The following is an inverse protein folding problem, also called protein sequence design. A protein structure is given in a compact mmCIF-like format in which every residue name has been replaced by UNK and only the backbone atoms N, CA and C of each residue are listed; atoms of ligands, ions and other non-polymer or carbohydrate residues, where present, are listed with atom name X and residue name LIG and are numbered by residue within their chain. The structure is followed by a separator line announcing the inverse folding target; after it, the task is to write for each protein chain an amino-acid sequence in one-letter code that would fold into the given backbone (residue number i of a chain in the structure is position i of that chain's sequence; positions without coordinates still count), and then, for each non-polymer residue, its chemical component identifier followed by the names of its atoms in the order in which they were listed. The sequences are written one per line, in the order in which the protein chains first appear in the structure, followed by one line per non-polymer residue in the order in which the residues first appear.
data_IF_263990191532
#
_entry.id   IF_263990191532
#
_cell.length_a   1.000
_cell.length_b   1.000
_cell.length_c   1.000
_cell.angle_alpha   90.00
_cell.angle_beta   90.00
_cell.angle_gamma   90.00
#
_symmetry.space_group_name_H-M   'P 1'
#
loop_
_entity.id
_entity.type
_entity.pdbx_description
1 polymer ?
#
# COMPACT_ATOMS: atom_id res chain seq x y z
N UNK A 1 3.24 2.30 11.23
CA UNK A 1 5.40 2.17 11.54
C UNK A 1 6.03 1.22 10.26
N UNK A 2 5.08 -0.01 10.44
CA UNK A 2 5.55 -0.56 9.13
C UNK A 2 5.96 -0.33 7.45
N UNK A 3 4.97 0.45 7.33
CA UNK A 3 4.80 1.19 6.14
C UNK A 3 6.14 2.15 6.15
N UNK A 4 6.31 2.88 7.12
CA UNK A 4 7.20 3.93 7.11
C UNK A 4 8.41 3.51 6.89
N UNK A 5 8.82 2.52 7.40
CA UNK A 5 9.58 1.96 7.47
C UNK A 5 10.08 0.94 5.65
N UNK A 6 8.54 0.48 4.96
CA UNK A 6 8.70 -0.02 3.76
C UNK A 6 8.48 1.42 2.80
N UNK A 7 8.62 2.44 3.04
CA UNK A 7 8.49 3.64 1.89
C UNK A 7 8.89 3.64 0.89
N UNK A 8 10.43 3.19 1.28
CA UNK A 8 11.24 3.21 -0.46
C UNK A 8 10.40 2.41 -1.47
N UNK A 9 10.03 1.15 -0.59
CA UNK A 9 9.43 0.10 -1.59
C UNK A 9 8.20 0.26 -2.24
N UNK A 10 7.33 1.06 -1.47
CA UNK A 10 6.19 1.41 -2.21
C UNK A 10 6.50 3.40 -2.90
N UNK A 11 7.49 3.99 -3.03
CA UNK A 11 7.70 5.32 -3.75
C UNK A 11 8.20 4.47 -4.94
N UNK A 12 8.88 3.29 -4.93
CA UNK A 12 9.17 2.90 -6.23
C UNK A 12 8.06 2.45 -7.26
N UNK A 13 7.36 1.58 -7.10
CA UNK A 13 6.15 1.75 -7.52
C UNK A 13 5.74 2.75 -7.89
N UNK A 14 5.83 3.86 -7.63
CA UNK A 14 5.62 5.48 -7.80
C UNK A 14 6.39 6.06 -9.07
N UNK A 15 7.74 5.87 -8.58
CA UNK A 15 8.63 6.22 -9.37
C UNK A 15 8.68 6.30 -10.55
N UNK A 16 8.31 4.49 -10.93
CA UNK A 16 8.89 3.92 -12.17
C UNK A 16 7.70 4.83 -13.23
N UNK A 17 6.94 4.60 -13.13
CA UNK A 17 5.55 5.19 -13.53
C UNK A 17 5.60 6.73 -13.82
N UNK A 18 6.35 7.16 -12.70
CA UNK A 18 6.27 9.33 -13.00
C UNK A 18 7.19 9.53 -14.07
N UNK A 19 8.39 8.79 -14.15
CA UNK A 19 9.62 8.56 -15.65
C UNK A 19 8.38 8.81 -16.78
N UNK A 20 6.93 8.20 -17.28
CA UNK A 20 6.44 8.20 -18.06
C UNK A 20 5.37 9.02 -18.27
N UNK A 21 4.97 9.51 -16.89
CA UNK A 21 4.19 10.35 -16.81
C UNK A 21 4.54 12.01 -15.71
N UNK A 22 5.38 12.80 -15.96
CA UNK A 22 6.18 13.48 -14.87
C UNK A 22 4.82 14.20 -13.81
N UNK A 23 3.81 14.13 -14.59
CA UNK A 23 2.49 15.18 -13.76
C UNK A 23 1.84 13.97 -12.39
N UNK A 24 2.27 12.76 -12.85
CA UNK A 24 1.83 11.74 -12.08
C UNK A 24 1.74 12.20 -10.37
N UNK A 25 0.06 12.17 -10.15
CA UNK A 25 0.08 12.13 -8.78
C UNK A 25 -1.08 12.27 -8.23
N UNK A 26 -1.58 11.57 -7.05
CA UNK A 26 -2.35 11.52 -6.43
C UNK A 26 -2.37 10.53 -4.86
N UNK A 27 -3.49 10.13 -4.26
CA UNK A 27 -3.54 9.22 -3.31
C UNK A 27 -4.33 7.68 -3.65
N UNK A 28 -3.82 6.81 -3.24
CA UNK A 28 -4.20 5.21 -3.13
C UNK A 28 -4.49 4.91 -1.93
N UNK A 29 -5.54 4.38 -1.90
CA UNK A 29 -6.06 3.58 -0.42
C UNK A 29 -6.41 2.62 -0.52
N UNK A 30 -5.77 1.59 0.14
CA UNK A 30 -5.54 0.10 0.09
C UNK A 30 -6.23 -0.46 1.42
N UNK A 31 -7.38 -1.19 1.49
CA UNK A 31 -7.76 -2.05 2.70
C UNK A 31 -7.61 -3.17 2.28
N UNK A 32 -7.14 -3.82 3.83
CA UNK A 32 -6.49 -4.39 4.30
C UNK A 32 -6.70 -5.79 5.29
N UNK A 33 -6.29 -6.65 5.61
CA UNK A 33 -6.81 -7.43 6.71
C UNK A 33 -5.41 -7.61 7.31
N UNK A 34 -5.15 -7.47 8.69
CA UNK A 34 -3.83 -8.45 9.22
C UNK A 34 -4.07 -9.61 10.14
N UNK A 35 -3.53 -10.58 9.58
CA UNK A 35 -4.14 -11.91 10.19
C UNK A 35 -3.67 -12.06 11.69
N UNK A 36 -4.21 -12.94 12.70
CA UNK A 36 -3.58 -12.95 14.01
C UNK A 36 -1.92 -13.63 13.93
N UNK A 37 -1.68 -13.79 12.53
CA UNK A 37 -0.05 -14.60 12.54
C UNK A 37 0.84 -13.33 12.32
N UNK A 38 0.25 -12.08 11.66
CA UNK A 38 0.82 -10.72 11.33
C UNK A 38 0.37 -10.95 9.62
N UNK A 39 0.33 -11.69 8.75
CA UNK A 39 0.03 -11.98 7.79
C UNK A 39 -0.63 -11.22 6.83
N UNK A 40 -0.71 -10.80 5.61
CA UNK A 40 -1.61 -10.15 5.40
C UNK A 40 -2.42 -11.04 4.02
N UNK A 41 -3.53 -11.57 4.55
CA UNK A 41 -4.56 -12.52 3.30
C UNK A 41 -5.43 -12.01 2.79
N UNK A 42 -5.10 -10.90 2.62
CA UNK A 42 -6.35 -10.04 2.03
C UNK A 42 -5.80 -8.56 1.53
N UNK A 43 -5.43 -7.92 0.63
CA UNK A 43 -5.25 -6.54 0.39
C UNK A 43 -6.43 -6.09 -1.36
N UNK A 44 -6.76 -5.17 -0.94
CA UNK A 44 -7.64 -4.55 -2.04
C UNK A 44 -7.43 -2.76 -2.27
N UNK A 45 -7.69 -2.59 -3.25
CA UNK A 45 -7.88 -1.06 -3.64
C UNK A 45 -9.11 -0.57 -2.59
N UNK A 46 -9.23 0.55 -2.60
CA UNK A 46 -10.62 0.84 -2.03
C UNK A 46 -11.14 1.95 -2.81
N UNK A 47 -9.49 2.80 -3.07
CA UNK A 47 -10.13 4.11 -3.90
C UNK A 47 -8.37 4.77 -3.89
N UNK A 48 -9.09 5.09 -5.46
CA UNK A 48 -7.29 6.15 -5.86
C UNK A 48 -7.90 7.49 -6.22
N UNK A 49 -7.11 8.25 -6.39
CA UNK A 49 -6.87 9.31 -7.47
C UNK A 49 -6.01 9.50 -8.01
N UNK A 50 -5.46 8.83 -8.07
CA UNK A 50 -3.78 8.44 -8.30
C UNK A 50 -4.39 8.21 -10.50
N UNK A 51 -5.39 6.74 -10.63
CA UNK A 51 -5.66 6.36 -12.02
C UNK A 51 -4.74 5.69 -12.50
N UNK A 52 -4.01 5.27 -12.03
CA UNK A 52 -2.70 4.59 -12.76
C UNK A 52 -2.54 2.87 -12.24
N UNK A 53 -3.08 2.26 -12.70
CA UNK A 53 -3.33 0.64 -12.83
C UNK A 53 -1.94 0.12 -12.38
N UNK A 54 -0.54 0.29 -12.65
CA UNK A 54 0.56 -0.24 -12.56
C UNK A 54 1.09 0.49 -10.92
N UNK A 55 0.59 1.35 -10.84
CA UNK A 55 1.36 1.77 -9.48
C UNK A 55 0.08 1.25 -8.30
N UNK A 56 -1.09 1.66 -8.81
CA UNK A 56 -2.11 0.58 -7.46
C UNK A 56 -1.71 -0.66 -6.90
N UNK A 57 -1.43 -1.58 -8.34
CA UNK A 57 -1.29 -2.68 -8.71
C UNK A 57 0.02 -3.36 -7.48
N UNK A 58 0.81 -2.70 -7.76
CA UNK A 58 1.95 -2.95 -7.43
C UNK A 58 2.51 -2.33 -5.82
N UNK A 59 1.41 -1.24 -5.77
CA UNK A 59 1.08 -0.55 -4.17
C UNK A 59 0.25 -2.05 -3.30
N UNK A 60 -0.67 -2.26 -4.03
CA UNK A 60 -1.28 -3.81 -3.12
C UNK A 60 -0.88 -4.96 -3.04
N UNK A 61 0.39 -5.17 -3.95
CA UNK A 61 1.00 -6.41 -3.85
C UNK A 61 2.05 -6.18 -3.08
N UNK A 62 2.69 -5.07 -2.87
CA UNK A 62 3.06 -5.13 -1.51
C UNK A 62 2.70 -4.69 -0.36
N UNK A 63 1.43 -4.36 -0.13
CA UNK A 63 0.67 -4.34 1.22
C UNK A 63 0.51 -5.94 1.45
N UNK A 64 0.27 -6.73 0.39
CA UNK A 64 -0.30 -8.30 0.65
C UNK A 64 1.05 -9.28 1.02
N UNK A 65 1.84 -8.54 0.84
CA UNK A 65 3.70 -9.21 1.23
C UNK A 65 4.19 -8.64 2.47
N UNK A 66 3.33 -7.95 3.33
CA UNK A 66 4.06 -6.92 4.24
C UNK A 66 3.54 -7.62 5.56
N UNK A 67 4.57 -8.11 6.43
CA UNK A 67 4.84 -8.55 7.72
C UNK A 67 4.74 -7.70 8.68
N UNK A 68 3.33 -8.30 9.35
CA UNK A 68 3.44 -6.83 10.80
C UNK A 68 3.19 -8.04 11.91
N UNK A 69 3.87 -7.09 13.31
CA UNK A 69 3.49 -7.32 14.66
C UNK A 69 1.94 -8.32 14.60
N UNK A 70 2.19 -9.42 15.18
CA UNK A 70 0.69 -9.99 15.99
C UNK A 70 0.34 -9.48 16.64
N UNK A 71 -1.38 -8.82 15.95
CA UNK A 71 -2.25 -8.16 16.91
C UNK A 71 -2.04 -8.19 17.98
N UNK A 72 -2.94 -7.75 19.20
CA UNK A 72 -3.27 -8.16 20.52
C UNK A 72 -4.29 -8.77 20.54
N UNK A 73 -4.81 -10.19 20.86
CA UNK A 73 -6.03 -10.92 20.67
C UNK A 73 -5.75 -12.31 19.64
N UNK A 74 -7.03 -13.03 19.58
CA UNK A 74 -6.74 -13.84 18.99
C UNK A 74 -7.43 -13.56 17.58
N UNK A 75 -7.81 -12.42 17.18
CA UNK A 75 -8.54 -11.86 16.43
C UNK A 75 -7.53 -11.57 14.89
N UNK A 76 -8.30 -11.45 13.81
CA UNK A 76 -7.62 -10.01 12.65
C UNK A 76 -8.01 -8.58 13.14
N UNK A 77 -7.34 -7.98 12.17
CA UNK A 77 -7.45 -6.15 12.08
C UNK A 77 -7.62 -5.80 10.45
N UNK A 78 -8.27 -5.18 10.45
CA UNK A 78 -9.37 -4.65 9.32
C UNK A 78 -8.44 -2.83 9.29
N UNK A 79 -7.59 -3.12 8.04
CA UNK A 79 -7.25 -1.54 8.22
C UNK A 79 -7.43 -0.74 6.82
N UNK A 80 -7.49 0.75 6.58
CA UNK A 80 -7.49 1.23 5.61
C UNK A 80 -6.54 1.70 5.66
N UNK A 81 -5.28 2.34 4.55
CA UNK A 81 -4.44 3.25 4.82
C UNK A 81 -4.16 3.72 3.47
N UNK A 82 -3.72 5.19 3.53
CA UNK A 82 -3.48 6.19 2.42
C UNK A 82 -2.52 6.07 1.95
N UNK A 83 -1.84 5.77 0.61
CA UNK A 83 -0.68 6.42 0.31
C UNK A 83 -0.88 7.43 -0.40
N UNK A 84 0.16 8.36 -0.33
CA UNK A 84 0.30 9.91 -0.75
C UNK A 84 1.22 9.84 -1.82
N UNK A 85 1.45 10.08 -2.58
CA UNK A 85 1.88 10.37 -4.25
C UNK A 85 2.06 11.55 -4.55
N UNK A 86 3.10 12.02 -4.66
CA UNK A 86 3.64 13.58 -5.41
C UNK A 86 4.87 13.87 -5.86
N UNK A 87 5.32 14.20 -6.93
CA UNK A 87 6.52 15.41 -7.36
C UNK A 87 7.02 15.55 -5.71
N UNK A 88 8.22 15.18 -6.02
CA UNK A 88 9.12 16.02 -4.72
C UNK A 88 9.51 17.59 -5.31
#
# INVERSE_FOLDING_TARGET
LVFKQKMGIFMRCYQRELQRNPELKGKVVVRFVVGADGSVPHAHLRATSLENNVVESCVVDEVSRTRFPRPDGDGSVVVSYPFNFGPL
#
